data_IF_410195553309
#
_entry.id   IF_410195553309
#
_cell.length_a   1.000
_cell.length_b   1.000
_cell.length_c   1.000
_cell.angle_alpha   90.00
_cell.angle_beta   90.00
_cell.angle_gamma   90.00
#
_symmetry.space_group_name_H-M   'P 1'
#
loop_
_entity.id
_entity.type
_entity.pdbx_description
1 polymer ?
#
# COMPACT_ATOMS: atom_id res chain seq x y z
N UNK A 1 -48.76 -7.70 34.67
CA UNK A 1 -47.76 -6.41 34.09
C UNK A 1 -46.72 -7.35 33.84
N UNK A 2 -47.00 -7.60 32.44
CA UNK A 2 -45.76 -7.53 31.21
C UNK A 2 -44.78 -6.52 30.89
N UNK A 3 -43.97 -6.21 31.06
CA UNK A 3 -43.50 -5.28 30.78
C UNK A 3 -42.59 -5.41 29.21
N UNK A 4 -43.03 -4.73 28.36
CA UNK A 4 -42.45 -4.94 27.07
C UNK A 4 -42.12 -3.70 26.55
N UNK A 5 -40.62 -3.66 26.70
CA UNK A 5 -39.37 -3.15 26.31
C UNK A 5 -38.05 -3.32 26.54
N UNK A 6 -37.79 -4.85 25.65
CA UNK A 6 -36.52 -4.98 25.12
C UNK A 6 -36.39 -5.07 23.71
N UNK A 7 -36.32 -3.94 22.87
CA UNK A 7 -36.37 -4.05 21.81
C UNK A 7 -34.92 -3.62 21.64
N UNK A 8 -33.80 -4.50 21.66
CA UNK A 8 -32.44 -4.02 21.59
C UNK A 8 -31.99 -4.59 19.74
N UNK A 9 -32.83 -4.36 18.97
CA UNK A 9 -32.35 -4.28 17.59
C UNK A 9 -31.18 -3.54 17.28
N UNK A 10 -29.99 -4.32 18.19
CA UNK A 10 -28.82 -4.08 17.81
C UNK A 10 -28.08 -5.20 17.06
N UNK A 11 -28.26 -4.68 16.00
CA UNK A 11 -27.21 -5.70 14.85
C UNK A 11 -25.66 -6.10 15.15
N UNK A 12 -25.71 -7.22 15.59
CA UNK A 12 -24.57 -7.24 15.83
C UNK A 12 -23.14 -7.02 14.93
N UNK A 13 -22.47 -6.17 15.55
CA UNK A 13 -21.32 -5.20 14.55
C UNK A 13 -20.53 -6.68 14.23
N UNK A 14 -20.94 -6.78 12.80
CA UNK A 14 -19.66 -7.90 11.91
C UNK A 14 -18.36 -8.01 12.88
N UNK A 15 -17.73 -9.52 13.32
CA UNK A 15 -16.76 -9.66 13.60
C UNK A 15 -15.54 -10.00 12.69
N UNK A 16 -15.99 -9.72 10.96
CA UNK A 16 -15.07 -9.82 10.03
C UNK A 16 -15.06 -8.74 8.97
N UNK A 17 -13.97 -8.35 7.91
CA UNK A 17 -13.71 -7.72 7.50
C UNK A 17 -14.82 -8.07 6.24
N UNK A 18 -15.49 -7.18 5.38
CA UNK A 18 -15.74 -7.92 4.13
C UNK A 18 -15.23 -8.42 3.08
N UNK A 19 -15.78 -9.29 1.93
CA UNK A 19 -14.99 -9.67 1.36
C UNK A 19 -13.91 -8.82 0.25
N UNK A 20 -14.65 -7.68 -0.05
CA UNK A 20 -13.89 -7.16 -1.04
C UNK A 20 -12.95 -6.59 -0.20
N UNK A 21 -13.14 -6.06 1.30
CA UNK A 21 -11.91 -5.40 2.06
C UNK A 21 -10.84 -6.80 2.53
N UNK A 22 -10.73 -8.11 2.19
CA UNK A 22 -10.15 -8.92 2.29
C UNK A 22 -9.88 -9.27 0.94
N UNK A 23 -10.34 -9.39 0.28
CA UNK A 23 -9.57 -9.55 -1.30
C UNK A 23 -8.51 -8.10 -1.54
N UNK A 24 -9.41 -6.71 -1.68
CA UNK A 24 -8.12 -5.85 -1.39
C UNK A 24 -6.95 -5.67 -1.10
N UNK A 25 -6.55 -6.25 0.39
CA UNK A 25 -5.85 -6.33 1.59
C UNK A 25 -4.47 -7.25 0.90
N UNK A 26 -5.27 -8.30 0.52
CA UNK A 26 -4.35 -10.10 0.33
C UNK A 26 -3.95 -9.33 -1.27
N UNK A 27 -4.62 -8.97 -2.43
CA UNK A 27 -3.96 -8.72 -3.41
C UNK A 27 -2.75 -7.40 -3.21
N UNK A 28 -3.26 -6.33 -2.36
CA UNK A 28 -2.01 -5.08 -2.32
C UNK A 28 -0.94 -5.55 -1.84
N UNK A 29 -1.05 -6.58 -0.82
CA UNK A 29 0.16 -6.90 -0.13
C UNK A 29 0.80 -8.14 -0.38
N UNK A 30 0.21 -8.87 -1.74
CA UNK A 30 0.94 -9.83 -2.24
C UNK A 30 2.46 -9.30 -3.45
N UNK A 31 1.41 -8.00 -3.97
CA UNK A 31 2.09 -7.58 -5.00
C UNK A 31 2.98 -5.97 -4.68
N UNK A 32 2.50 -5.26 -3.47
CA UNK A 32 3.76 -4.90 -2.82
C UNK A 32 4.66 -5.53 -2.25
N UNK A 33 4.57 -7.22 -1.59
CA UNK A 33 5.89 -7.62 -1.38
C UNK A 33 6.76 -8.09 -2.56
N UNK A 34 5.91 -8.60 -3.89
CA UNK A 34 6.64 -9.03 -4.88
C UNK A 34 7.29 -7.62 -5.39
N UNK A 35 6.45 -6.37 -5.61
CA UNK A 35 7.16 -5.42 -5.76
C UNK A 35 8.70 -4.81 -5.35
N UNK A 36 8.39 -4.92 -3.93
CA UNK A 36 9.34 -4.51 -3.33
C UNK A 36 10.88 -5.66 -2.91
N UNK A 37 10.73 -6.42 -3.85
CA UNK A 37 11.53 -7.74 -4.02
C UNK A 37 11.86 -7.29 -5.54
N UNK A 38 11.29 -6.80 -6.53
CA UNK A 38 11.68 -6.08 -7.63
C UNK A 38 12.55 -5.10 -7.47
N UNK A 39 12.34 -4.37 -6.60
CA UNK A 39 12.85 -2.69 -6.94
C UNK A 39 14.57 -3.43 -5.90
N UNK A 40 14.15 -4.14 -4.79
CA UNK A 40 16.01 -4.34 -4.49
C UNK A 40 16.31 -5.19 -5.39
N UNK A 41 16.22 -6.04 -6.03
CA UNK A 41 16.79 -6.92 -7.09
C UNK A 41 17.49 -5.96 -8.36
N UNK A 42 16.52 -5.10 -8.58
CA UNK A 42 16.37 -4.39 -9.92
C UNK A 42 17.99 -4.46 -10.80
N UNK A 43 18.71 -3.83 -9.90
CA UNK A 43 20.20 -3.87 -10.06
C UNK A 43 21.30 -5.20 -10.83
N UNK A 44 20.62 -6.29 -9.91
CA UNK A 44 21.35 -7.52 -9.50
C UNK A 44 20.91 -8.55 -10.69
N UNK A 45 20.00 -8.36 -11.58
CA UNK A 45 19.59 -8.88 -13.19
C UNK A 45 20.75 -8.63 -13.84
N UNK A 46 20.63 -9.73 -14.42
CA UNK A 46 21.19 -9.86 -15.48
C UNK A 46 21.28 -8.29 -16.67
N UNK A 47 22.11 -7.89 -17.57
CA UNK A 47 21.60 -6.73 -18.09
C UNK A 47 20.52 -6.28 -19.02
N UNK A 48 20.43 -7.73 -19.42
CA UNK A 48 19.41 -7.87 -20.32
C UNK A 48 17.99 -7.67 -20.00
N UNK A 49 18.05 -8.29 -18.45
CA UNK A 49 16.73 -8.29 -17.54
C UNK A 49 16.57 -7.31 -16.54
N UNK A 50 17.23 -6.29 -16.77
CA UNK A 50 17.21 -4.93 -15.65
C UNK A 50 15.76 -4.23 -16.07
N UNK A 51 15.95 -3.79 -17.65
CA UNK A 51 15.15 -2.97 -18.14
C UNK A 51 13.47 -3.51 -17.79
N UNK A 52 13.05 -4.66 -18.17
CA UNK A 52 12.04 -5.60 -18.06
C UNK A 52 11.54 -5.81 -16.48
N UNK A 53 12.44 -5.33 -15.77
CA UNK A 53 12.47 -5.78 -13.85
C UNK A 53 11.61 -4.09 -13.61
N UNK A 54 12.42 -3.35 -14.04
CA UNK A 54 12.16 -2.12 -13.49
C UNK A 54 11.35 -1.26 -13.94
N UNK A 55 10.37 -1.70 -15.29
CA UNK A 55 9.62 -1.40 -15.95
C UNK A 55 8.69 -2.34 -15.17
N UNK A 56 8.27 -3.78 -15.14
CA UNK A 56 7.67 -4.23 -14.31
C UNK A 56 7.06 -3.47 -13.00
N UNK A 57 8.58 -3.62 -12.48
CA UNK A 57 8.53 -2.72 -10.95
C UNK A 57 7.04 -1.32 -10.94
N UNK A 58 7.37 -0.48 -11.65
CA UNK A 58 6.53 0.65 -12.37
C UNK A 58 5.39 0.13 -12.39
N UNK A 59 4.79 -0.66 -13.24
CA UNK A 59 3.86 -0.96 -13.49
C UNK A 59 2.60 -1.43 -12.57
N UNK A 60 3.74 -2.14 -11.51
CA UNK A 60 3.28 -2.77 -10.43
C UNK A 60 2.69 -2.25 -9.08
N UNK A 61 3.28 -0.87 -9.43
CA UNK A 61 3.20 0.17 -8.56
C UNK A 61 2.09 1.33 -8.77
N UNK A 62 1.91 1.70 -10.31
CA UNK A 62 0.97 2.12 -10.69
C UNK A 62 -0.43 1.22 -10.06
N UNK A 63 -0.69 0.21 -10.31
CA UNK A 63 -1.41 -0.71 -10.00
C UNK A 63 -1.82 -0.75 -8.26
N UNK A 64 -0.79 -1.00 -7.76
CA UNK A 64 -1.23 -0.60 -6.46
C UNK A 64 -1.47 0.64 -5.95
N UNK A 65 -1.43 1.76 -6.47
CA UNK A 65 -1.75 3.24 -6.45
C UNK A 65 -3.34 3.14 -6.37
N UNK A 66 -3.66 2.46 -8.12
CA UNK A 66 -4.59 2.52 -8.25
C UNK A 66 -5.95 1.39 -7.16
N UNK A 67 -5.86 0.59 -6.87
CA UNK A 67 -5.63 -0.49 -5.63
C UNK A 67 -5.81 0.07 -4.03
N UNK A 68 -4.89 0.75 -3.95
CA UNK A 68 -4.97 1.58 -2.64
C UNK A 68 -6.04 2.52 -2.76
N UNK A 69 -6.15 3.72 -3.70
CA UNK A 69 -7.55 4.19 -3.65
C UNK A 69 -8.82 4.06 -3.52
N UNK A 70 -8.90 2.88 -4.69
CA UNK A 70 -10.22 1.82 -3.98
C UNK A 70 -10.35 1.86 -2.94
N UNK A 71 -9.01 1.07 -2.08
CA UNK A 71 -9.44 0.30 -0.62
C UNK A 71 -9.95 1.64 0.11
N UNK A 72 -8.70 2.83 -0.48
CA UNK A 72 -9.14 4.06 0.66
C UNK A 72 -10.54 4.64 0.85
N UNK A 73 -11.18 4.34 -0.33
CA UNK A 73 -12.78 4.75 -0.88
C UNK A 73 -13.45 3.89 -0.43
N UNK A 74 -13.43 2.62 -0.26
CA UNK A 74 -14.31 0.92 0.31
C UNK A 74 -14.37 1.45 1.43
N UNK A 75 -12.82 1.74 2.32
CA UNK A 75 -12.82 2.20 3.77
C UNK A 75 -13.71 2.89 4.60
N UNK A 76 -13.96 4.28 3.73
CA UNK A 76 -15.03 5.39 4.06
C UNK A 76 -16.29 5.12 3.97
N UNK A 77 -16.90 4.07 2.82
CA UNK A 77 -17.94 3.71 2.98
C UNK A 77 -18.21 2.74 3.74
N UNK A 78 -17.48 1.93 3.94
CA UNK A 78 -17.76 0.10 4.91
C UNK A 78 -16.67 0.31 6.07
N UNK A 79 -17.32 1.13 6.88
CA UNK A 79 -16.30 0.99 8.81
C UNK A 79 -15.67 -0.68 9.06
N UNK A 80 -14.56 -0.67 9.22
CA UNK A 80 -14.05 -2.23 9.51
C UNK A 80 -14.48 -2.33 10.87
N UNK A 81 -14.37 -3.76 11.30
CA UNK A 81 -15.08 -3.79 12.08
C UNK A 81 -14.40 -3.35 13.01
N UNK A 82 -14.39 -3.27 14.92
CA UNK A 82 -13.77 -2.62 15.84
C UNK A 82 -12.82 -4.33 16.33
N UNK A 83 -11.47 -3.57 16.85
CA UNK A 83 -10.86 -4.53 17.88
C UNK A 83 -11.13 -4.91 19.06
N UNK A 84 -10.99 -5.80 19.25
CA UNK A 84 -11.68 -6.71 20.75
C UNK A 84 -11.14 -5.70 21.99
N UNK A 85 -12.01 -5.60 22.54
CA UNK A 85 -11.81 -4.81 23.89
C UNK A 85 -11.36 -5.01 24.99
N UNK A 86 -10.54 -6.59 24.57
CA UNK A 86 -9.58 -7.03 25.34
C UNK A 86 -8.36 -5.98 24.94
N UNK A 87 -7.98 -5.93 23.61
CA UNK A 87 -6.79 -5.26 23.71
C UNK A 87 -6.54 -3.76 24.35
N UNK A 88 -5.14 -3.60 25.21
CA UNK A 88 -5.22 -2.68 25.32
C UNK A 88 -4.99 -1.38 24.89
N UNK A 89 -5.34 -0.13 25.19
CA UNK A 89 -5.48 1.12 24.71
C UNK A 89 -4.45 1.60 23.99
N UNK A 90 -3.14 1.25 24.42
CA UNK A 90 -1.65 1.53 23.80
C UNK A 90 -1.77 0.79 22.37
N UNK A 91 -2.11 -0.81 22.25
CA UNK A 91 -2.10 -1.32 21.45
C UNK A 91 -3.29 -0.94 20.37
N UNK A 92 -4.34 -0.50 20.57
CA UNK A 92 -5.69 -0.13 19.97
C UNK A 92 -5.23 1.18 18.75
N UNK A 93 -4.40 1.85 19.56
CA UNK A 93 -4.05 3.15 18.84
C UNK A 93 -2.20 2.98 17.88
N UNK A 94 -1.76 2.09 19.04
CA UNK A 94 -0.67 1.35 17.77
C UNK A 94 -0.58 0.97 16.27
N UNK A 95 -2.21 0.18 16.72
CA UNK A 95 -3.19 -0.96 15.52
C UNK A 95 -3.07 0.66 14.50
N UNK A 96 -4.21 1.59 14.68
CA UNK A 96 -4.66 2.79 14.36
C UNK A 96 -3.53 3.70 13.55
N UNK A 97 -2.54 3.91 13.93
CA UNK A 97 -1.70 4.30 13.53
C UNK A 97 -0.61 3.81 12.84
N UNK A 98 -0.19 2.48 12.56
CA UNK A 98 0.14 1.90 12.16
C UNK A 98 -0.28 1.50 10.27
N UNK A 99 -1.79 1.09 10.82
CA UNK A 99 -2.65 1.35 9.20
C UNK A 99 -2.97 2.32 8.70
N UNK A 100 -2.66 3.73 9.34
CA UNK A 100 -2.85 4.80 8.65
C UNK A 100 -1.70 5.30 8.26
N UNK A 101 -0.55 5.07 8.46
CA UNK A 101 0.97 5.06 8.13
C UNK A 101 1.00 4.02 6.68
N UNK A 102 0.25 2.93 6.72
CA UNK A 102 0.63 1.97 5.66
C UNK A 102 -0.50 2.46 4.04
N UNK A 103 -1.48 2.91 4.95
CA UNK A 103 -2.24 3.28 3.24
C UNK A 103 -1.87 4.64 3.39
N UNK A 104 -1.24 5.62 3.91
CA UNK A 104 -0.26 6.48 3.58
C UNK A 104 0.39 6.42 2.80
N UNK A 105 1.54 5.25 2.63
CA UNK A 105 2.65 4.44 1.93
C UNK A 105 2.44 3.95 0.97
N UNK A 106 0.90 3.26 0.64
CA UNK A 106 0.63 2.50 -0.03
C UNK A 106 0.45 3.68 -1.23
N UNK A 107 -0.01 4.90 -1.15
CA UNK A 107 0.01 6.24 -2.01
C UNK A 107 0.95 6.82 -1.88
N UNK A 108 2.02 7.40 -1.15
CA UNK A 108 2.84 8.14 -1.41
C UNK A 108 4.28 7.27 -1.90
N UNK A 109 4.35 5.84 -1.60
CA UNK A 109 5.31 5.10 -2.58
C UNK A 109 5.28 5.29 -4.07
N UNK A 110 3.98 4.68 -4.69
CA UNK A 110 4.26 4.90 -5.97
C UNK A 110 4.17 5.98 -6.40
N UNK A 111 2.95 6.89 -5.82
CA UNK A 111 3.22 8.48 -6.34
C UNK A 111 4.85 9.32 -6.60
N UNK A 112 5.90 8.81 -5.28
CA UNK A 112 6.84 9.28 -5.03
C UNK A 112 8.13 8.81 -6.49
N UNK A 113 7.50 6.93 -6.56
CA UNK A 113 8.01 6.55 -7.77
C UNK A 113 7.59 7.14 -9.19
N UNK A 114 6.37 7.39 -9.75
CA UNK A 114 5.94 8.07 -10.34
C UNK A 114 6.49 9.68 -10.88
N UNK A 115 6.52 10.18 -9.53
CA UNK A 115 7.60 11.62 -9.74
C UNK A 115 8.90 11.46 -9.61
N UNK A 116 9.21 11.08 -9.99
CA UNK A 116 11.02 10.19 -9.88
C UNK A 116 10.61 9.76 -11.41
N UNK A 117 10.30 9.03 -11.75
CA UNK A 117 10.68 8.75 -13.54
C UNK A 117 9.84 9.74 -14.49
N UNK A 118 8.89 10.47 -13.99
CA UNK A 118 8.51 11.53 -14.77
C UNK A 118 9.61 13.01 -15.15
N UNK A 119 10.74 12.73 -13.79
CA UNK A 119 11.42 14.11 -13.70
C UNK A 119 13.31 12.84 -14.54
N UNK A 120 12.48 12.00 -14.80
CA UNK A 120 14.31 11.42 -15.71
C UNK A 120 14.51 12.31 -16.41
N UNK A 121 15.49 12.43 -17.27
CA UNK A 121 15.96 13.08 -18.35
C UNK A 121 15.42 12.70 -19.77
N UNK A 122 15.70 11.36 -20.12
CA UNK A 122 15.20 10.77 -20.75
C UNK A 122 13.96 9.85 -20.93
N UNK A 123 12.93 10.57 -20.39
CA UNK A 123 11.36 9.80 -19.85
C UNK A 123 11.02 10.49 -21.54
N UNK A 124 11.25 11.16 -22.37
CA UNK A 124 10.40 12.12 -23.51
C UNK A 124 10.94 10.94 -23.93
N UNK A 125 12.06 10.04 -24.52
CA UNK A 125 12.32 9.45 -25.90
C UNK A 125 12.40 8.01 -25.23
N UNK A 126 12.09 7.81 -24.14
CA UNK A 126 11.38 6.53 -23.56
C UNK A 126 10.22 5.92 -22.47
N UNK A 127 9.21 6.26 -23.43
CA UNK A 127 7.50 5.87 -23.31
C UNK A 127 7.40 5.00 -22.24
N UNK A 128 6.23 5.57 -21.24
CA UNK A 128 6.18 4.28 -20.28
C UNK A 128 5.01 3.80 -20.29
N UNK A 129 5.12 1.95 -20.89
CA UNK A 129 3.89 1.31 -20.95
C UNK A 129 3.14 0.42 -19.51
N UNK A 130 2.17 0.51 -19.37
CA UNK A 130 2.05 -0.53 -18.28
C UNK A 130 1.79 -1.98 -18.39
N UNK A 131 2.60 -3.02 -18.09
CA UNK A 131 2.66 -4.43 -18.31
C UNK A 131 2.77 -4.18 -19.77
N UNK A 132 3.92 -3.66 -20.33
CA UNK A 132 4.12 -2.98 -21.77
C UNK A 132 2.44 -3.53 -22.97
N UNK A 133 1.64 -3.68 -22.31
CA UNK A 133 0.11 -3.99 -23.17
C UNK A 133 -0.54 -2.28 -23.79
N UNK A 134 -0.38 -1.12 -23.03
CA UNK A 134 -0.99 -0.20 -23.05
C UNK A 134 -0.22 1.18 -22.83
N UNK A 135 0.37 2.28 -23.86
CA UNK A 135 0.48 3.79 -22.96
C UNK A 135 0.32 4.24 -21.54
N UNK A 136 1.50 4.31 -20.99
CA UNK A 136 0.77 4.80 -19.84
C UNK A 136 1.49 6.37 -19.24
N UNK A 137 0.59 7.41 -18.82
CA UNK A 137 1.34 8.96 -18.72
C UNK A 137 1.97 9.40 -17.38
N UNK A 138 3.42 9.70 -18.12
CA UNK A 138 4.02 10.22 -16.80
C UNK A 138 3.52 11.63 -16.86
N UNK A 139 3.81 12.28 -15.52
CA UNK A 139 3.09 13.78 -15.14
C UNK A 139 3.82 14.53 -15.80
N UNK A 140 3.27 15.18 -16.87
CA UNK A 140 3.69 16.26 -18.24
C UNK A 140 4.46 17.49 -16.96
N UNK A 141 3.69 17.87 -16.20
CA UNK A 141 4.25 19.47 -15.90
C UNK A 141 5.84 19.01 -15.29
N UNK A 142 5.75 17.84 -14.62
CA UNK A 142 7.47 17.37 -14.21
C UNK A 142 8.07 16.90 -15.46
N UNK A 143 7.64 16.39 -16.39
CA UNK A 143 8.35 16.43 -18.00
C UNK A 143 8.81 17.61 -18.69
N UNK A 144 8.03 18.76 -18.23
CA UNK A 144 8.32 19.90 -18.76
C UNK A 144 9.20 21.00 -18.48
N UNK A 145 9.52 20.58 -17.37
CA UNK A 145 10.37 21.16 -16.23
C UNK A 145 11.86 21.74 -17.05
N UNK A 146 12.39 22.54 -16.41
CA UNK A 146 13.62 23.09 -16.76
C UNK A 146 14.74 22.19 -16.60
N UNK A 147 15.56 21.94 -17.54
CA UNK A 147 16.09 20.41 -16.96
C UNK A 147 17.31 20.55 -16.28
N UNK A 148 17.48 21.63 -15.54
CA UNK A 148 18.43 21.71 -14.22
C UNK A 148 17.42 21.28 -12.82
N UNK A 149 16.26 21.97 -13.27
CA UNK A 149 15.44 21.57 -11.71
C UNK A 149 15.01 20.01 -12.16
N UNK A 150 14.68 19.51 -13.13
CA UNK A 150 14.24 18.60 -13.30
C UNK A 150 15.04 17.44 -13.11
N UNK A 151 16.69 17.78 -13.09
CA UNK A 151 17.88 16.64 -12.27
C UNK A 151 17.58 16.34 -11.33
N UNK A 152 17.53 17.84 -10.36
CA UNK A 152 17.70 17.92 -9.23
C UNK A 152 16.35 17.23 -8.56
N UNK A 153 15.01 17.58 -9.00
CA UNK A 153 13.82 16.93 -8.48
C UNK A 153 14.07 15.50 -8.80
N UNK A 154 14.84 14.91 -9.62
CA UNK A 154 14.99 13.54 -9.90
C UNK A 154 15.49 12.60 -8.79
N UNK A 155 16.62 13.33 -8.54
CA UNK A 155 17.39 13.10 -7.23
C UNK A 155 16.40 12.47 -6.20
N UNK A 156 16.06 13.81 -5.78
CA UNK A 156 15.36 14.11 -4.57
C UNK A 156 13.89 13.05 -4.46
N UNK A 157 13.56 13.36 -5.44
CA UNK A 157 12.34 11.98 -5.86
C UNK A 157 12.64 10.79 -5.59
N UNK A 158 13.80 10.43 -6.19
CA UNK A 158 14.68 9.03 -5.74
C UNK A 158 14.99 8.99 -4.21
N UNK A 159 15.88 10.12 -3.82
CA UNK A 159 16.12 10.11 -2.20
C UNK A 159 15.08 9.75 -1.63
N UNK A 160 13.65 10.63 -1.68
CA UNK A 160 12.09 10.18 -1.22
C UNK A 160 11.90 8.94 -1.11
N UNK A 161 11.56 8.53 -2.63
CA UNK A 161 11.30 6.96 -2.65
C UNK A 161 11.83 6.03 -1.68
N UNK A 162 13.11 6.27 -1.85
CA UNK A 162 14.14 5.23 -1.01
C UNK A 162 13.67 4.97 0.43
N UNK A 163 13.98 6.30 0.45
CA UNK A 163 13.60 6.80 2.48
C UNK A 163 12.01 6.40 2.68
N UNK A 164 11.00 6.35 1.55
CA UNK A 164 9.90 5.66 2.27
C UNK A 164 9.36 4.25 2.17
N UNK A 165 10.57 3.76 1.03
CA UNK A 165 10.53 2.06 1.26
C UNK A 165 11.03 1.99 2.60
N UNK A 166 12.05 2.46 2.93
CA UNK A 166 12.81 2.30 4.58
C UNK A 166 12.01 2.21 5.62
N UNK A 167 11.03 3.44 6.04
CA UNK A 167 9.89 3.00 6.42
C UNK A 167 8.51 2.17 6.43
N UNK A 168 8.45 1.91 5.18
CA UNK A 168 7.50 0.54 4.32
C UNK A 168 8.27 -0.66 5.13
N UNK A 169 9.27 -0.90 4.96
CA UNK A 169 9.97 -2.24 5.52
C UNK A 169 10.14 -2.50 6.96
N UNK A 170 10.03 -1.50 7.83
CA UNK A 170 9.77 -1.08 9.41
C UNK A 170 8.17 -1.47 9.77
N UNK A 171 7.65 -0.64 8.81
CA UNK A 171 6.01 -0.37 9.36
C UNK A 171 5.22 -2.04 8.99
N UNK A 172 5.87 -2.52 7.62
CA UNK A 172 5.32 -3.90 7.31
C UNK A 172 5.82 -5.27 8.31
N UNK A 173 7.23 -5.01 8.83
CA UNK A 173 7.74 -6.19 9.86
C UNK A 173 6.82 -5.88 11.54
N UNK A 174 6.76 -4.58 11.65
CA UNK A 174 6.09 -4.43 12.97
C UNK A 174 4.13 -4.88 12.67
N UNK A 175 3.55 -4.44 11.52
CA UNK A 175 2.20 -5.10 11.12
C UNK A 175 2.25 -6.66 10.98
N UNK A 176 2.87 -7.20 10.43
CA UNK A 176 3.21 -8.80 10.26
C UNK A 176 3.48 -9.11 12.02
N UNK A 177 4.46 -8.74 12.62
CA UNK A 177 4.92 -9.39 14.04
C UNK A 177 4.04 -8.66 14.92
N UNK A 178 3.12 -8.06 14.34
CA UNK A 178 1.86 -7.64 15.37
C UNK A 178 0.66 -8.64 15.02
N UNK A 179 0.35 -8.88 13.99
CA UNK A 179 -0.61 -9.61 13.74
C UNK A 179 -0.37 -11.30 14.17
N UNK A 180 0.75 -11.80 13.85
CA UNK A 180 1.03 -12.92 14.48
C UNK A 180 1.21 -12.93 15.63
N UNK A 181 1.63 -12.14 16.42
CA UNK A 181 1.79 -11.63 18.01
C UNK A 181 0.35 -12.06 18.44
N UNK A 182 -0.48 -11.32 17.97
CA UNK A 182 -1.94 -11.70 18.64
C UNK A 182 -2.57 -12.75 18.47
N UNK A 183 -2.38 -13.52 17.09
CA UNK A 183 -2.85 -14.59 17.04
C UNK A 183 -2.26 -15.73 17.54
N UNK A 184 -0.85 -15.61 17.84
CA UNK A 184 -0.44 -17.09 18.55
C UNK A 184 0.15 -17.08 19.98
N UNK A 185 0.59 -15.72 19.97
CA UNK A 185 0.89 -15.28 21.70
C UNK A 185 -0.05 -14.98 22.54
N UNK A 186 -0.94 -13.61 21.70
CA UNK A 186 -1.91 -13.46 22.62
C UNK A 186 -3.36 -14.21 22.62
N UNK A 187 -3.04 -14.85 21.65
CA UNK A 187 -4.55 -16.05 21.26
C UNK A 187 -5.54 -15.20 20.55
N UNK A 188 -5.67 -13.91 19.97
CA UNK A 188 -6.77 -13.10 20.02
C UNK A 188 -6.68 -13.26 18.43
N UNK A 189 -7.92 -13.98 17.69
CA UNK A 189 -8.29 -14.32 16.30
C UNK A 189 -8.02 -13.63 15.51
N UNK A 190 -7.37 -12.50 15.47
CA UNK A 190 -7.20 -11.18 14.88
C UNK A 190 -6.75 -11.59 13.34
N UNK A 191 -6.06 -12.72 12.78
CA UNK A 191 -5.81 -12.64 11.39
C UNK A 191 -7.58 -13.31 10.67
N UNK A 192 -7.65 -14.24 11.59
CA UNK A 192 -9.53 -14.32 10.98
C UNK A 192 -10.28 -13.88 10.58
N UNK A 193 -10.18 -12.18 11.00
CA UNK A 193 -11.22 -11.63 10.31
C UNK A 193 -10.62 -11.00 9.01
N UNK A 194 -9.30 -11.44 8.47
CA UNK A 194 -8.80 -11.19 7.47
C UNK A 194 -8.62 -11.96 6.01
N UNK A 195 -8.69 -13.04 6.65
CA UNK A 195 -8.47 -14.64 5.80
C UNK A 195 -9.91 -14.98 5.22
N UNK A 196 -9.78 -15.28 3.82
CA UNK A 196 -10.88 -15.86 3.19
C UNK A 196 -12.12 -16.69 3.64
#
# INVERSE_FOLDING_TARGET
HADPLTDSTSTPLPSRYTRTAITLHWLIALLMIGNVVLGLTAESWPDDWVRPVVDTHKSIGITVLGLALLRSLWRVSHKPPPLPREFPSWEKIAAHVAHFLLYFLMIALPLSGWLHDSAWKDAATHPMRLFNLFPWPRIGYVMNLDPALKETLHDRFGALHTSLGYALYALLAMHIGGALKHQWIDRKSVLKRMVP
#
